data_IF_782217467389
#
_entry.id   IF_782217467389
#
_cell.length_a   1.000
_cell.length_b   1.000
_cell.length_c   1.000
_cell.angle_alpha   90.00
_cell.angle_beta   90.00
_cell.angle_gamma   90.00
#
_symmetry.space_group_name_H-M   'P 1'
#
loop_
_entity.id
_entity.type
_entity.pdbx_description
1 polymer ?
#
# COMPACT_ATOMS: atom_id res chain seq x y z
N UNK A 1 -8.08 -29.80 -4.88
CA UNK A 1 -9.29 -28.92 -4.68
C UNK A 1 -8.55 -27.55 -4.45
N UNK A 2 -9.19 -26.71 -5.20
CA UNK A 2 -8.59 -25.13 -5.20
C UNK A 2 -8.97 -24.35 -3.87
N UNK A 3 -8.13 -24.09 -2.99
CA UNK A 3 -8.79 -23.17 -1.78
C UNK A 3 -9.34 -21.95 -2.68
N UNK A 4 -10.40 -21.55 -2.59
CA UNK A 4 -10.73 -19.56 -3.08
C UNK A 4 -10.18 -19.53 -1.75
N UNK A 5 -8.93 -18.15 -1.90
CA UNK A 5 -8.83 -17.42 -0.78
C UNK A 5 -10.09 -16.47 -1.24
N UNK A 6 -10.17 -15.99 0.28
CA UNK A 6 -11.62 -14.86 0.30
C UNK A 6 -10.99 -13.81 0.28
N UNK A 7 -11.83 -13.23 -0.40
CA UNK A 7 -11.18 -11.57 -0.74
C UNK A 7 -10.89 -10.80 0.68
N UNK A 8 -11.32 -11.15 1.60
CA UNK A 8 -10.51 -10.55 3.36
C UNK A 8 -9.57 -11.10 3.77
N UNK A 9 -8.82 -12.01 3.00
CA UNK A 9 -7.62 -12.93 3.11
C UNK A 9 -6.52 -12.37 2.02
N UNK A 10 -7.33 -12.00 0.54
CA UNK A 10 -6.18 -11.41 0.00
C UNK A 10 -5.80 -9.97 0.73
N UNK A 11 -6.29 -9.38 0.91
CA UNK A 11 -6.42 -7.79 1.05
C UNK A 11 -5.77 -7.81 2.69
N UNK A 12 -5.68 -8.93 3.50
CA UNK A 12 -4.60 -8.78 4.15
C UNK A 12 -3.39 -9.28 3.87
N UNK A 13 -3.35 -10.09 3.47
CA UNK A 13 -1.97 -10.67 2.76
C UNK A 13 -1.35 -9.43 1.93
N UNK A 14 -1.99 -8.36 1.28
CA UNK A 14 -1.94 -7.60 0.58
C UNK A 14 -1.17 -5.87 1.48
N UNK A 15 -1.81 -5.56 2.50
CA UNK A 15 -1.79 -5.08 3.64
C UNK A 15 -0.28 -5.37 4.36
N UNK A 16 -0.26 -6.60 4.65
CA UNK A 16 1.03 -6.93 5.27
C UNK A 16 2.30 -6.90 4.31
N UNK A 17 2.27 -7.34 3.05
CA UNK A 17 3.11 -7.19 1.66
C UNK A 17 3.55 -5.49 1.92
N UNK A 18 2.54 -4.83 1.70
CA UNK A 18 2.69 -3.16 2.00
C UNK A 18 3.38 -2.70 2.82
N UNK A 19 2.86 -2.91 3.90
CA UNK A 19 3.60 -2.68 5.47
C UNK A 19 4.97 -3.01 5.22
N UNK A 20 5.72 -4.19 4.51
CA UNK A 20 6.75 -4.63 5.04
C UNK A 20 7.75 -4.10 3.85
N UNK A 21 7.10 -3.52 2.69
CA UNK A 21 7.71 -2.57 1.26
C UNK A 21 8.21 -1.54 1.73
N UNK A 22 7.11 -1.02 2.69
CA UNK A 22 7.08 0.60 2.71
C UNK A 22 8.51 0.59 3.92
N UNK A 23 8.91 0.07 4.41
CA UNK A 23 10.43 0.10 4.79
C UNK A 23 11.72 0.49 3.98
N UNK A 24 11.11 -0.21 2.54
CA UNK A 24 12.12 0.31 1.53
C UNK A 24 11.90 2.16 1.13
N UNK A 25 10.82 2.67 1.90
CA UNK A 25 10.74 4.13 1.34
C UNK A 25 11.69 4.92 2.60
N UNK A 26 12.76 5.38 1.82
CA UNK A 26 13.53 6.42 2.61
C UNK A 26 12.86 7.70 2.63
N UNK A 27 11.11 7.97 2.54
CA UNK A 27 10.91 8.83 3.20
C UNK A 27 9.64 8.61 4.23
N UNK A 28 10.63 9.45 5.49
CA UNK A 28 9.84 8.73 7.34
C UNK A 28 8.77 9.03 7.69
N UNK A 29 7.97 10.25 6.79
CA UNK A 29 7.01 10.60 6.70
C UNK A 29 6.07 9.62 5.90
N UNK A 30 6.23 9.22 4.46
CA UNK A 30 5.62 8.52 3.89
C UNK A 30 5.43 7.22 4.31
N UNK A 31 6.26 6.69 4.82
CA UNK A 31 6.88 5.42 5.64
C UNK A 31 5.94 5.19 6.65
N UNK A 32 5.82 5.96 7.36
CA UNK A 32 4.48 6.60 9.02
C UNK A 32 3.41 6.08 8.47
N UNK A 33 3.22 7.13 7.12
CA UNK A 33 1.69 7.39 6.70
C UNK A 33 1.22 5.50 6.10
N UNK A 34 1.93 5.07 5.29
CA UNK A 34 1.83 3.77 4.80
C UNK A 34 1.44 2.78 5.59
N UNK A 35 1.83 3.03 7.18
CA UNK A 35 1.71 2.00 8.22
C UNK A 35 0.46 1.92 8.79
N UNK A 36 0.31 3.58 8.76
CA UNK A 36 -1.08 3.59 9.72
C UNK A 36 -2.26 3.05 8.38
N UNK A 37 -2.18 3.85 7.31
CA UNK A 37 -3.39 3.10 6.90
C UNK A 37 -3.53 1.58 6.28
N UNK A 38 -2.27 0.66 6.36
CA UNK A 38 -2.31 -0.69 6.34
C UNK A 38 -2.95 -1.38 7.36
N UNK A 39 -2.63 -0.65 8.68
CA UNK A 39 -2.88 -1.02 9.53
C UNK A 39 -4.57 -0.63 9.44
N UNK A 40 -5.06 0.44 9.43
CA UNK A 40 -6.99 0.50 8.85
C UNK A 40 -7.40 -0.47 8.36
N UNK A 41 -6.44 -0.55 7.46
CA UNK A 41 -7.12 -1.84 6.17
C UNK A 41 -7.05 -3.06 6.77
N UNK A 42 -6.14 -3.23 7.97
CA UNK A 42 -6.43 -4.52 8.64
C UNK A 42 -7.81 -4.89 9.34
N UNK A 43 -7.42 -3.55 9.41
CA UNK A 43 -8.87 -3.64 11.38
C UNK A 43 -10.24 -3.37 10.29
N UNK A 44 -10.35 -2.78 9.36
CA UNK A 44 -11.67 -2.87 8.36
C UNK A 44 -12.03 -4.03 7.69
N UNK A 45 -10.80 -4.79 7.27
CA UNK A 45 -11.11 -6.10 6.54
C UNK A 45 -11.56 -7.22 7.06
N UNK A 46 -11.30 -7.62 8.62
CA UNK A 46 -11.99 -8.01 10.18
C UNK A 46 -13.95 -8.01 9.80
N UNK A 47 -14.41 -6.71 9.13
CA UNK A 47 -15.53 -6.58 9.42
C UNK A 47 -16.48 -6.92 7.74
N UNK A 48 -17.00 -7.85 8.47
CA UNK A 48 -18.38 -8.45 7.20
C UNK A 48 -19.93 -7.59 6.72
N UNK A 49 -20.05 -7.61 5.79
CA UNK A 49 -19.32 -7.02 4.65
C UNK A 49 -18.23 -5.57 5.04
N UNK A 50 -17.52 -5.88 4.04
CA UNK A 50 -16.63 -4.58 3.73
C UNK A 50 -16.91 -3.48 3.76
N UNK A 51 -16.26 -2.73 4.67
CA UNK A 51 -17.10 -1.23 4.76
C UNK A 51 -16.85 -0.58 3.80
N UNK A 52 -17.59 1.35 3.39
CA UNK A 52 -16.92 1.95 2.58
C UNK A 52 -15.63 2.77 3.24
N UNK A 53 -15.38 2.47 4.75
CA UNK A 53 -14.23 3.04 5.00
C UNK A 53 -12.59 2.31 4.35
N UNK A 54 -13.00 0.98 4.13
CA UNK A 54 -12.24 -0.25 4.33
C UNK A 54 -11.53 0.60 2.61
N UNK A 55 -12.61 0.59 1.95
CA UNK A 55 -12.44 1.37 0.44
C UNK A 55 -11.53 2.86 -0.08
N UNK A 56 -11.79 3.24 1.18
CA UNK A 56 -11.09 4.72 1.39
C UNK A 56 -9.83 4.59 1.61
N UNK A 57 -9.81 3.80 3.05
CA UNK A 57 -8.25 3.63 3.39
C UNK A 57 -7.18 2.70 2.16
N UNK A 58 -8.29 1.89 1.21
CA UNK A 58 -7.55 1.00 0.43
C UNK A 58 -7.17 2.66 -0.82
N UNK A 59 -7.98 3.19 -1.28
CA UNK A 59 -7.71 4.15 -2.07
C UNK A 59 -6.36 5.16 -1.66
N UNK A 60 -6.37 5.41 -0.14
CA UNK A 60 -5.68 6.21 0.11
C UNK A 60 -3.91 5.63 -0.01
N UNK A 61 -4.21 4.47 0.28
CA UNK A 61 -2.63 3.58 0.23
C UNK A 61 -2.77 3.62 -1.43
N UNK A 62 -3.23 3.43 -2.34
CA UNK A 62 -3.00 3.27 -3.47
C UNK A 62 -2.55 4.45 -4.13
N UNK A 63 -3.05 5.59 -3.66
CA UNK A 63 -2.42 6.91 -4.20
C UNK A 63 -0.92 7.72 -3.50
N UNK A 64 -0.75 7.09 -2.49
CA UNK A 64 0.41 7.20 -2.00
C UNK A 64 1.68 6.46 -2.49
N UNK A 65 1.24 5.18 -2.70
CA UNK A 65 2.45 4.62 -3.54
C UNK A 65 2.57 4.82 -5.13
N UNK A 66 1.35 5.26 -5.61
CA UNK A 66 1.62 6.01 -6.97
C UNK A 66 3.16 6.84 -6.92
N UNK A 67 1.73 8.06 -6.01
CA UNK A 67 3.21 9.43 -5.98
C UNK A 67 4.88 8.63 -5.67
N UNK A 68 4.91 7.94 -4.87
CA UNK A 68 6.58 7.33 -4.46
C UNK A 68 7.13 6.52 -5.29
N UNK A 69 6.20 5.79 -6.54
CA UNK A 69 6.49 5.38 -7.99
C UNK A 69 7.07 6.47 -8.55
N UNK A 70 6.35 7.11 -8.49
CA UNK A 70 6.45 8.31 -9.44
C UNK A 70 7.95 9.60 -9.58
N UNK A 71 7.62 9.86 -7.98
CA UNK A 71 8.99 10.43 -7.42
C UNK A 71 10.27 9.71 -7.85
N UNK A 72 10.06 8.29 -7.62
CA UNK A 72 11.79 7.28 -7.79
C UNK A 72 11.46 7.22 -9.01
N UNK A 73 10.74 7.19 -10.23
CA UNK A 73 10.85 7.03 -11.63
C UNK A 73 11.15 8.50 -12.21
N UNK A 74 10.83 9.57 -11.61
CA UNK A 74 11.38 10.93 -12.06
C UNK A 74 12.79 10.99 -11.20
N UNK A 75 13.11 10.62 -10.29
CA UNK A 75 14.84 10.52 -10.02
C UNK A 75 15.87 10.00 -10.92
N UNK A 76 15.35 8.67 -11.38
CA UNK A 76 16.03 7.46 -11.91
C UNK A 76 15.98 8.36 -13.95
N UNK A 77 14.99 9.44 -14.26
CA UNK A 77 14.75 9.44 -15.34
C UNK A 77 15.64 11.06 -15.42
N UNK A 78 16.26 11.66 -14.20
CA UNK A 78 17.04 12.58 -14.01
C UNK A 78 18.83 12.38 -13.87
N UNK A 79 19.19 10.86 -13.76
CA UNK A 79 20.35 10.19 -14.07
C UNK A 79 20.56 10.22 -15.06
N UNK A 80 19.97 9.54 -16.44
CA UNK A 80 20.11 9.06 -17.51
C UNK A 80 20.70 10.11 -18.33
N UNK A 81 21.07 11.49 -18.05
CA UNK A 81 21.14 12.86 -18.95
C UNK A 81 22.94 12.93 -19.20
N UNK A 82 23.75 11.90 -18.66
CA UNK A 82 25.37 12.18 -18.33
C UNK A 82 26.59 11.39 -18.85
N UNK A 83 25.73 10.99 -20.00
CA UNK A 83 26.83 10.61 -21.40
C UNK A 83 26.85 10.70 -22.88
#
# INVERSE_FOLDING_TARGET
>A
MTTEMSDAEAILTLALVITDMATLINNDVVRKNIVIIANELVCHASDRPLTKDFYISLSNLMALLKQEKQKYNNKNANTTHCY
#
